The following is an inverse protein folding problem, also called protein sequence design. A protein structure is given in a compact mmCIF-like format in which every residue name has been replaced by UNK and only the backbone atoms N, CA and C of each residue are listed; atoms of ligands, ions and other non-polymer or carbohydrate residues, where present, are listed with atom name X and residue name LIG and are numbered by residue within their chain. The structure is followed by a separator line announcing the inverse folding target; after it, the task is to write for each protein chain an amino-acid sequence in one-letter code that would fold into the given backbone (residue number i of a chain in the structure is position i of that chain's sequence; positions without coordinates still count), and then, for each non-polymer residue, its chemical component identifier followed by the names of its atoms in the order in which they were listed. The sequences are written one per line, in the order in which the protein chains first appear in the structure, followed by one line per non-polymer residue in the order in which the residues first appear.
data_IF_133079104960
#
_entry.id   IF_133079104960
#
_cell.length_a   1.000
_cell.length_b   1.000
_cell.length_c   1.000
_cell.angle_alpha   90.00
_cell.angle_beta   90.00
_cell.angle_gamma   90.00
#
_symmetry.space_group_name_H-M   'P 1'
#
loop_
_entity.id
_entity.type
_entity.pdbx_description
1 polymer ?
#
# COMPACT_ATOMS: atom_id res chain seq x y z
N UNK A 1 24.72 0.38 7.73
CA UNK A 1 23.27 -0.09 8.38
C UNK A 1 21.99 -0.87 7.75
N UNK A 2 21.36 -1.42 8.79
CA UNK A 2 20.81 -2.95 8.29
C UNK A 2 19.70 -2.25 7.14
N UNK A 3 19.30 -2.20 6.20
CA UNK A 3 18.34 -2.42 5.45
C UNK A 3 16.61 -2.52 6.28
N UNK A 4 15.89 -1.41 5.85
CA UNK A 4 14.59 -1.75 6.50
C UNK A 4 13.59 -2.00 5.55
N UNK A 5 12.97 -3.06 5.77
CA UNK A 5 12.00 -3.56 4.78
C UNK A 5 10.76 -3.29 5.17
N UNK A 6 9.80 -3.09 4.14
CA UNK A 6 8.33 -2.77 4.34
C UNK A 6 7.92 -4.18 4.79
N UNK A 7 7.55 -4.22 6.86
CA UNK A 7 6.35 -4.89 7.01
C UNK A 7 5.86 -4.57 8.10
N UNK A 8 6.48 -3.94 8.96
CA UNK A 8 5.60 -3.19 9.91
C UNK A 8 3.94 -2.12 9.16
N UNK A 9 3.22 -2.37 10.02
CA UNK A 9 1.63 -1.24 9.51
C UNK A 9 2.30 0.08 9.57
N UNK A 10 2.77 0.61 10.71
CA UNK A 10 2.72 2.15 10.94
C UNK A 10 4.12 2.53 9.77
N UNK A 11 4.46 1.59 8.90
CA UNK A 11 5.66 2.10 7.72
C UNK A 11 4.42 2.80 7.09
N UNK A 12 3.61 1.94 6.83
CA UNK A 12 2.41 2.25 5.62
C UNK A 12 1.89 4.03 5.92
N UNK A 13 1.79 4.22 7.33
CA UNK A 13 1.36 5.53 7.87
C UNK A 13 1.62 6.75 7.59
N UNK A 14 3.22 6.40 8.03
CA UNK A 14 4.47 7.70 8.32
C UNK A 14 4.61 7.42 6.72
N UNK A 15 4.72 7.10 5.99
CA UNK A 15 4.54 7.17 4.72
C UNK A 15 3.72 7.93 4.40
N UNK A 16 2.50 7.74 4.13
CA UNK A 16 1.41 8.36 4.00
C UNK A 16 1.36 10.07 4.68
N UNK A 17 1.11 10.01 5.97
CA UNK A 17 1.54 11.10 6.37
C UNK A 17 2.29 12.25 5.87
N UNK A 18 4.04 11.90 5.67
CA UNK A 18 4.94 12.51 4.98
C UNK A 18 4.70 12.90 3.63
N UNK A 19 4.20 11.91 2.87
CA UNK A 19 3.55 12.56 1.61
C UNK A 19 2.56 13.33 1.12
N UNK A 20 1.58 13.32 2.57
CA UNK A 20 0.34 14.34 2.35
C UNK A 20 0.82 15.61 2.62
N UNK A 21 1.55 15.71 3.63
CA UNK A 21 2.44 17.12 3.93
C UNK A 21 3.33 17.36 3.17
N UNK A 22 3.62 17.08 2.27
CA UNK A 22 4.44 17.81 0.75
C UNK A 22 3.95 18.18 0.07
N UNK A 23 2.73 17.71 -0.45
CA UNK A 23 1.40 18.13 -1.75
C UNK A 23 1.14 19.51 -1.18
N UNK A 24 0.98 20.54 -2.26
CA UNK A 24 0.26 21.88 -1.69
C UNK A 24 -0.65 21.90 -2.64
N UNK A 25 -1.08 21.06 -3.58
CA UNK A 25 -2.33 20.85 -3.95
C UNK A 25 -2.93 19.87 -3.60
N UNK A 26 -4.55 19.35 -4.10
CA UNK A 26 -5.28 18.49 -3.88
C UNK A 26 -4.96 17.26 -4.42
N UNK A 27 -4.65 15.99 -4.32
CA UNK A 27 -4.85 14.52 -4.91
C UNK A 27 -4.73 13.34 -3.99
N UNK A 28 -5.03 12.60 -5.22
CA UNK A 28 -5.50 11.01 -4.85
C UNK A 28 -4.99 9.99 -5.58
N UNK A 29 -4.43 8.36 -4.86
CA UNK A 29 -4.67 7.63 -5.02
C UNK A 29 -5.09 6.60 -4.39
N UNK A 30 -5.08 5.46 -5.15
CA UNK A 30 -5.64 3.89 -4.50
C UNK A 30 -4.21 3.00 -4.50
N UNK A 31 -4.36 2.57 -2.74
CA UNK A 31 -3.37 1.79 -2.49
C UNK A 31 -3.76 0.14 -2.80
N UNK A 32 -3.28 -0.43 -3.26
CA UNK A 32 -3.40 -1.91 -3.33
C UNK A 32 -1.85 -3.13 -2.76
N UNK A 33 -2.35 -4.22 -2.94
CA UNK A 33 -0.75 -5.59 -2.79
C UNK A 33 -1.07 -5.08 -1.17
N UNK A 34 0.12 -5.94 -0.79
CA UNK A 34 0.69 -5.65 1.04
C UNK A 34 0.46 -4.44 1.21
N UNK A 35 0.94 -3.64 1.07
CA UNK A 35 0.98 -2.24 1.65
C UNK A 35 -0.27 -1.87 1.76
N UNK A 36 -1.44 -2.30 1.41
CA UNK A 36 -2.85 -1.52 2.00
C UNK A 36 -2.88 -2.58 3.09
N UNK A 37 -3.05 -4.09 3.02
CA UNK A 37 -2.90 -4.98 4.29
C UNK A 37 -2.35 -4.28 5.28
N UNK A 38 -1.21 -4.23 5.18
CA UNK A 38 -0.53 -3.29 6.69
C UNK A 38 -1.27 -2.08 7.08
N UNK A 39 -1.99 -0.59 6.05
CA UNK A 39 -3.01 0.23 6.12
C UNK A 39 -3.72 -0.53 7.18
N UNK A 40 -4.67 -1.55 6.52
CA UNK A 40 -5.62 -1.87 7.41
C UNK A 40 -5.20 -2.12 8.76
N UNK A 41 -4.25 -3.15 8.98
CA UNK A 41 -3.71 -3.23 10.56
C UNK A 41 -3.13 -2.10 11.14
N UNK A 42 -2.72 -1.66 10.71
CA UNK A 42 -2.37 0.00 11.01
C UNK A 42 -3.49 0.85 11.36
N UNK A 43 -4.43 0.83 10.66
CA UNK A 43 -6.26 1.55 10.84
C UNK A 43 -7.04 0.99 12.33
N UNK A 44 -6.61 -0.47 12.67
CA UNK A 44 -7.29 -1.05 13.81
C UNK A 44 -6.21 -1.20 15.11
N UNK A 45 -5.18 -0.32 14.84
CA UNK A 45 -4.24 -0.39 16.35
C UNK A 45 -3.47 -1.53 16.47
N UNK A 46 -2.96 -2.21 15.18
CA UNK A 46 -2.45 -3.37 15.48
C UNK A 46 -1.34 -3.31 14.40
N UNK A 47 0.04 -4.06 15.66
CA UNK A 47 1.75 -3.78 15.00
C UNK A 47 1.97 -4.92 15.06
N UNK A 48 1.57 -5.80 14.00
CA UNK A 48 2.23 -7.57 13.89
C UNK A 48 2.66 -7.18 12.14
N UNK A 49 4.01 -7.56 12.16
CA UNK A 49 4.59 -7.22 11.00
C UNK A 49 4.42 -8.55 9.75
N UNK A 50 4.39 -8.59 8.72
CA UNK A 50 4.31 -9.61 7.91
C UNK A 50 5.36 -10.57 8.29
N UNK A 51 4.94 -11.83 7.98
CA UNK A 51 5.79 -12.67 7.69
C UNK A 51 6.76 -13.06 6.31
N UNK A 52 6.18 -12.47 5.60
CA UNK A 52 7.09 -12.21 4.02
C UNK A 52 7.35 -11.01 3.63
N UNK A 53 8.08 -10.37 4.16
CA UNK A 53 8.36 -8.67 3.57
C UNK A 53 8.17 -8.95 2.12
N UNK A 54 8.11 -7.16 2.50
CA UNK A 54 7.50 -6.48 0.94
C UNK A 54 8.55 -5.87 1.00
N UNK A 55 9.29 -5.47 -0.83
CA UNK A 55 10.55 -4.29 -0.85
C UNK A 55 9.40 -3.14 -1.76
N UNK A 56 8.01 -3.24 -2.01
CA UNK A 56 7.59 -2.37 -2.95
C UNK A 56 6.08 -1.67 -2.06
N UNK A 57 5.86 -0.92 -2.03
CA UNK A 57 4.46 0.11 -2.03
C UNK A 57 3.65 -0.24 -3.76
N UNK A 58 2.56 0.28 -3.76
CA UNK A 58 1.62 0.03 -5.27
C UNK A 58 0.94 0.70 -5.37
N UNK A 59 0.70 2.06 -5.43
CA UNK A 59 -0.14 2.99 -5.29
C UNK A 59 -0.48 3.05 -6.92
N UNK A 60 -1.54 3.07 -7.45
CA UNK A 60 -2.51 4.06 -8.50
C UNK A 60 -2.64 5.08 -8.56
N UNK A 61 -2.08 6.42 -9.16
CA UNK A 61 -2.51 7.63 -9.10
C UNK A 61 -3.36 8.16 -10.37
N UNK A 62 -4.03 9.17 -11.17
CA UNK A 62 -3.87 9.67 -12.14
C UNK A 62 -2.89 11.47 -11.88
N UNK A 63 -2.73 11.31 -10.68
CA UNK A 63 -2.13 12.95 -10.28
C UNK A 63 -0.88 13.17 -10.82
N UNK A 64 -0.25 13.96 -11.60
CA UNK A 64 0.81 14.27 -12.20
C UNK A 64 1.82 14.40 -10.84
N UNK A 65 1.88 15.55 -9.86
CA UNK A 65 1.97 15.73 -8.43
C UNK A 65 2.61 14.19 -7.77
N UNK A 66 1.52 13.59 -7.70
CA UNK A 66 1.77 12.12 -7.29
C UNK A 66 3.26 11.24 -7.96
N UNK A 67 2.77 11.17 -9.51
CA UNK A 67 3.20 10.39 -10.27
C UNK A 67 4.90 10.58 -10.41
N UNK A 68 5.30 11.95 -9.69
CA UNK A 68 6.28 12.70 -9.93
C UNK A 68 7.18 12.00 -8.65
N UNK A 69 6.30 11.95 -7.66
CA UNK A 69 6.86 11.66 -6.33
C UNK A 69 7.14 10.54 -6.45
N UNK A 70 6.13 9.18 -6.79
CA UNK A 70 6.57 7.95 -7.10
C UNK A 70 7.74 7.81 -7.93
N UNK A 71 7.70 8.67 -8.84
CA UNK A 71 9.10 8.35 -9.79
C UNK A 71 10.39 8.76 -9.29
N UNK A 72 10.36 9.73 -8.30
CA UNK A 72 11.44 9.67 -7.26
C UNK A 72 12.06 8.63 -6.00
N UNK A 73 10.71 8.00 -6.02
CA UNK A 73 11.09 6.65 -4.55
C UNK A 73 10.83 5.50 -5.79
N UNK A 74 11.23 5.51 -6.91
CA UNK A 74 11.79 3.92 -7.92
C UNK A 74 12.77 3.17 -7.07
N UNK A 75 12.87 1.87 -7.64
CA UNK A 75 13.80 0.99 -7.60
C UNK A 75 15.00 1.68 -8.14
N UNK A 76 16.04 1.42 -6.86
CA UNK A 76 17.28 2.28 -7.02
C UNK A 76 17.53 4.22 -6.55
N UNK A 77 16.65 4.43 -6.65
CA UNK A 77 16.45 5.72 -5.75
C UNK A 77 17.45 5.67 -4.61
N UNK A 78 17.29 7.23 -4.29
CA UNK A 78 17.50 8.01 -2.73
C UNK A 78 16.54 7.55 -2.04
N UNK A 79 15.53 7.41 -2.28
CA UNK A 79 14.74 7.05 -1.12
C UNK A 79 14.15 5.38 -0.61
N UNK A 80 14.92 4.32 -1.73
CA UNK A 80 15.27 3.30 -1.32
C UNK A 80 16.01 2.76 -0.29
N UNK A 81 17.36 3.25 -0.76
CA UNK A 81 18.93 3.85 -0.21
C UNK A 81 18.06 3.42 1.27
N UNK A 82 17.64 4.98 1.52
CA UNK A 82 16.96 5.60 2.83
C UNK A 82 16.16 4.66 3.38
N UNK A 83 15.31 4.28 3.19
CA UNK A 83 14.21 3.06 3.54
C UNK A 83 13.79 1.68 3.36
N UNK A 84 14.85 1.33 2.65
CA UNK A 84 14.89 -0.40 2.48
C UNK A 84 13.76 -0.39 1.61
N UNK A 85 12.78 -0.05 1.11
CA UNK A 85 11.88 -0.33 0.00
C UNK A 85 11.59 0.27 -0.73
N UNK A 86 11.22 0.71 -2.05
CA UNK A 86 10.41 1.63 -2.90
C UNK A 86 8.85 1.76 -3.42
N UNK A 87 8.83 3.05 -4.41
CA UNK A 87 7.42 2.96 -4.60
C UNK A 87 7.54 2.35 -5.95
N UNK A 88 6.40 1.60 -6.75
CA UNK A 88 6.13 1.18 -7.60
C UNK A 88 4.70 1.49 -8.36
N UNK A 89 4.99 2.67 -8.72
CA UNK A 89 3.42 3.05 -9.34
C UNK A 89 3.12 2.24 -10.56
N UNK A 90 1.54 1.90 -10.25
CA UNK A 90 0.99 0.72 -10.89
C UNK A 90 0.18 1.55 -12.48
N UNK A 91 -0.43 1.00 -13.19
CA UNK A 91 -1.52 1.90 -14.48
C UNK A 91 -2.46 1.36 -13.94
N UNK A 92 -3.52 2.24 -14.26
CA UNK A 92 -5.14 2.25 -13.63
C UNK A 92 -5.78 1.00 -14.22
N UNK A 93 -5.45 -0.14 -14.83
CA UNK A 93 -5.62 -1.35 -15.23
C UNK A 93 -5.75 -2.32 -14.27
N UNK A 94 -4.58 -2.01 -13.34
CA UNK A 94 -4.68 -3.23 -12.46
C UNK A 94 -6.05 -3.27 -11.56
N UNK A 95 -6.41 -2.37 -11.42
CA UNK A 95 -7.81 -1.82 -10.66
C UNK A 95 -9.32 -2.94 -11.07
N UNK A 96 -8.84 -3.56 -12.28
CA UNK A 96 -9.50 -4.10 -12.58
C UNK A 96 -9.56 -5.64 -12.27
N UNK A 97 -8.88 -5.95 -11.69
CA UNK A 97 -8.57 -7.29 -10.99
C UNK A 97 -8.73 -7.23 -9.62
N UNK A 98 -9.46 -6.37 -9.44
CA UNK A 98 -10.36 -6.09 -8.02
C UNK A 98 -11.92 -6.84 -8.32
N UNK A 99 -12.23 -7.69 -7.29
CA UNK A 99 -14.04 -8.14 -7.43
C UNK A 99 -14.75 -6.46 -7.37
N UNK A 100 -15.51 -7.15 -8.42
CA UNK A 100 -16.56 -6.17 -8.91
C UNK A 100 -17.27 -5.66 -7.49
N UNK A 101 -17.42 -3.81 -7.22
CA UNK A 101 -18.06 -3.57 -6.41
C UNK A 101 -17.02 -3.19 -5.49
N UNK A 102 -16.00 -3.24 -5.79
CA UNK A 102 -14.90 -2.76 -4.67
C UNK A 102 -14.54 -1.50 -4.22
N UNK A 103 -15.16 -0.50 -5.00
CA UNK A 103 -14.66 0.80 -4.66
C UNK A 103 -16.37 1.42 -3.51
N UNK A 104 -16.94 0.54 -3.47
CA UNK A 104 -18.52 0.89 -2.41
C UNK A 104 -17.66 0.37 -1.31
N UNK A 105 -16.75 -0.89 -0.94
CA UNK A 105 -16.83 -1.55 0.31
C UNK A 105 -15.11 -0.91 0.68
N UNK A 106 -14.60 0.67 0.12
CA UNK A 106 -13.15 0.72 0.10
C UNK A 106 -12.78 1.35 1.18
N UNK A 107 -11.77 2.01 2.09
CA UNK A 107 -11.76 2.94 3.39
C UNK A 107 -11.86 3.99 2.14
N UNK A 108 -11.55 5.13 2.69
CA UNK A 108 -11.58 6.77 2.48
C UNK A 108 -10.33 7.75 3.74
N UNK A 109 -9.47 7.76 3.52
CA UNK A 109 -8.58 8.52 4.03
C UNK A 109 -7.67 10.11 3.84
N UNK A 110 -8.03 11.06 4.60
CA UNK A 110 -7.29 12.48 3.74
C UNK A 110 -6.09 12.36 4.97
N UNK A 111 -4.96 12.68 3.99
CA UNK A 111 -3.63 13.10 4.78
C UNK A 111 -3.18 14.36 4.05
N UNK A 112 -3.41 15.59 5.16
CA UNK A 112 -3.59 16.97 4.70
C UNK A 112 -4.04 17.09 3.19
N UNK A 113 -3.24 17.06 2.31
CA UNK A 113 -3.76 17.45 0.90
C UNK A 113 -4.31 15.68 -0.17
N UNK A 114 -3.97 14.98 0.29
CA UNK A 114 -4.02 13.91 -0.01
C UNK A 114 -5.12 12.56 0.25
N UNK A 115 -6.11 12.44 -0.96
CA UNK A 115 -6.96 11.36 -0.08
C UNK A 115 -6.24 10.08 -1.02
N UNK A 116 -6.34 8.68 0.46
CA UNK A 116 -6.07 7.39 -0.17
C UNK A 116 -7.39 6.88 -0.07
N UNK A 117 -7.41 6.28 -0.95
CA UNK A 117 -8.59 5.05 -1.17
C UNK A 117 -7.75 3.58 -1.40
N UNK A 118 -8.46 2.68 -0.20
CA UNK A 118 -7.83 1.49 0.06
C UNK A 118 -8.56 0.43 -0.01
N UNK A 119 -8.68 -0.23 -0.78
CA UNK A 119 -9.81 -1.14 -1.14
C UNK A 119 -9.88 -2.15 0.27
N UNK A 120 -11.17 -2.83 0.27
CA UNK A 120 -11.30 -3.93 1.68
C UNK A 120 -10.31 -4.62 1.40
N UNK A 121 -9.80 -5.92 2.58
CA UNK A 121 -8.86 -6.66 2.67
C UNK A 121 -9.42 -7.73 1.95
N UNK A 122 -10.71 -8.17 1.70
CA UNK A 122 -11.26 -9.20 1.01
C UNK A 122 -11.00 -8.63 -0.76
N UNK A 123 -11.29 -7.87 -0.96
CA UNK A 123 -10.37 -7.31 -2.07
C UNK A 123 -9.31 -7.09 -2.62
N UNK A 124 -8.31 -6.57 -1.40
CA UNK A 124 -6.77 -6.74 -1.61
C UNK A 124 -6.20 -8.19 -2.18
N UNK A 125 -7.15 -9.23 -1.07
CA UNK A 125 -6.74 -10.24 -0.78
C UNK A 125 -7.07 -11.56 -2.39
N UNK A 126 -8.16 -10.70 -3.04
CA UNK A 126 -8.53 -11.93 -3.99
C UNK A 126 -7.96 -11.90 -5.43
N UNK A 127 -7.40 -10.93 -5.60
CA UNK A 127 -6.09 -11.20 -7.06
C UNK A 127 -5.03 -12.00 -6.26
N UNK A 128 -4.23 -11.68 -4.94
CA UNK A 128 -3.42 -12.43 -4.19
C UNK A 128 -3.93 -14.21 -4.30
N UNK A 129 -4.96 -14.43 -4.16
CA UNK A 129 -5.33 -15.73 -4.06
C UNK A 129 -5.46 -16.04 -5.41
N UNK A 130 -5.87 -15.77 -6.49
CA UNK A 130 -5.72 -16.33 -7.90
C UNK A 130 -4.41 -16.59 -8.19
N UNK A 131 -3.32 -15.89 -8.10
CA UNK A 131 -1.67 -15.82 -7.80
C UNK A 131 -1.83 -17.25 -7.58
N UNK A 132 -1.89 -17.05 -6.23
CA UNK A 132 -1.47 -18.06 -5.41
C UNK A 132 -0.08 -19.09 -4.99
N UNK A 133 0.41 -17.81 -4.69
CA UNK A 133 2.01 -17.95 -4.62
C UNK A 133 2.73 -18.04 -3.58
N UNK A 134 3.55 -18.64 -2.70
CA UNK A 134 3.85 -18.98 -1.47
C UNK A 134 3.85 -17.78 -0.37
N UNK A 135 4.29 -16.45 -1.10
CA UNK A 135 4.18 -15.29 -0.59
C UNK A 135 2.68 -14.76 -0.42
N UNK A 136 1.50 -14.99 -1.36
CA UNK A 136 0.20 -14.78 -1.39
C UNK A 136 -0.84 -15.15 -0.33
N UNK A 137 -0.12 -16.63 -0.18
CA UNK A 137 -1.08 -17.05 1.06
C UNK A 137 -0.23 -16.90 2.43
N UNK A 138 0.92 -16.45 2.57
CA UNK A 138 1.18 -16.41 4.02
C UNK A 138 0.90 -15.10 4.45
N UNK A 139 0.69 -13.91 3.08
CA UNK A 139 0.09 -12.88 3.23
C UNK A 139 -1.47 -12.97 3.75
N UNK A 140 -2.40 -13.76 3.07
CA UNK A 140 -3.62 -13.86 2.78
C UNK A 140 -3.99 -14.87 4.80
N UNK A 141 -3.07 -15.56 5.26
CA UNK A 141 -3.00 -16.14 6.63
C UNK A 141 -2.75 -15.34 7.76
N UNK A 142 -1.80 -14.39 7.22
CA UNK A 142 -1.54 -13.56 8.50
C UNK A 142 -2.48 -12.33 8.29
N UNK A 143 -3.42 -11.84 7.22
CA UNK A 143 -4.49 -11.19 7.49
C UNK A 143 -5.75 -11.72 8.46
N UNK A 144 -5.78 -13.08 8.25
CA UNK A 144 -6.64 -13.64 8.94
C UNK A 144 -6.49 -13.98 10.44
N UNK A 145 -4.68 -13.83 10.84
CA UNK A 145 -4.52 -14.33 11.93
C UNK A 145 -4.58 -12.96 12.67
N UNK A 146 -4.08 -11.98 11.96
CA UNK A 146 -4.14 -10.57 13.10
C UNK A 146 -6.22 -9.52 12.97
N UNK A 147 -6.94 -10.41 12.30
CA UNK A 147 -8.12 -10.37 12.36
C UNK A 147 -8.61 -9.37 11.40
N UNK A 148 -7.93 -8.85 10.01
CA UNK A 148 -8.54 -7.60 9.25
C UNK A 148 -8.88 -8.52 8.11
N UNK A 149 -9.03 -10.16 7.69
CA UNK A 149 -10.08 -10.47 6.83
C UNK A 149 -10.28 -12.16 7.69
#
# INVERSE_FOLDING_TARGET
MPRRELSRPQQIVDWLVEWGAILDEPASMTLIGSAALLWHAADRGLDVPLPENSMDVDPVTDSDALAWMCYDALIGSEFERTHGWHVNLLPASVLKELPEGWESRAAHRIYDMMTVVIPAPVDILAPKLRRNEPRDRAHAEWARHVGIA
#
